data_IF_975133573960
#
_entry.id   IF_975133573960
#
_cell.length_a   1.000
_cell.length_b   1.000
_cell.length_c   1.000
_cell.angle_alpha   90.00
_cell.angle_beta   90.00
_cell.angle_gamma   90.00
#
_symmetry.space_group_name_H-M   'P 1'
#
loop_
_entity.id
_entity.type
_entity.pdbx_description
1 polymer ?
#
# COMPACT_ATOMS: atom_id res chain seq x y z
N UNK A 1 -19.77 19.51 66.34
CA UNK A 1 -20.60 19.97 65.06
C UNK A 1 -19.87 19.23 63.87
N UNK A 2 -20.72 18.56 62.89
CA UNK A 2 -19.99 17.22 62.04
C UNK A 2 -19.87 17.93 60.39
N UNK A 3 -19.08 17.49 60.29
CA UNK A 3 -18.82 17.51 58.56
C UNK A 3 -17.92 17.93 57.98
N UNK A 4 -16.56 17.88 56.94
CA UNK A 4 -17.15 17.15 55.70
C UNK A 4 -15.89 16.75 55.44
N UNK A 5 -15.26 15.24 55.38
CA UNK A 5 -15.21 14.31 54.02
C UNK A 5 -13.91 14.42 53.06
N UNK A 6 -13.48 14.26 53.53
CA UNK A 6 -12.51 13.35 52.22
C UNK A 6 -12.45 14.32 50.72
N UNK A 7 -11.27 14.57 50.23
CA UNK A 7 -10.69 14.78 49.29
C UNK A 7 -10.00 13.51 48.56
N UNK A 8 -10.77 12.91 47.98
CA UNK A 8 -9.97 11.40 47.27
C UNK A 8 -9.64 12.75 46.34
N UNK A 9 -8.80 12.13 45.64
CA UNK A 9 -7.75 12.78 44.54
C UNK A 9 -7.56 12.03 43.51
N UNK A 10 -9.16 11.64 42.92
CA UNK A 10 -9.50 11.13 41.72
C UNK A 10 -8.39 11.90 40.81
N UNK A 11 -7.15 11.24 40.62
CA UNK A 11 -6.94 11.39 39.32
C UNK A 11 -7.15 10.31 38.59
N UNK A 12 -8.36 10.59 37.80
CA UNK A 12 -8.61 10.30 36.69
C UNK A 12 -7.82 9.91 35.36
N UNK A 13 -7.13 8.68 35.47
CA UNK A 13 -6.15 8.43 34.10
C UNK A 13 -6.91 8.12 33.53
N UNK A 14 -7.30 8.84 32.58
CA UNK A 14 -8.33 9.31 31.16
C UNK A 14 -6.87 8.50 30.01
N UNK A 15 -6.88 7.13 30.17
CA UNK A 15 -6.51 6.49 29.23
C UNK A 15 -7.14 6.77 28.03
N UNK A 16 -7.35 7.60 27.42
CA UNK A 16 -8.16 8.24 26.10
C UNK A 16 -7.46 6.55 25.58
N UNK A 17 -8.14 5.62 25.46
CA UNK A 17 -7.85 4.61 24.14
C UNK A 17 -7.99 5.09 22.91
N UNK A 18 -7.41 5.39 22.42
CA UNK A 18 -7.37 6.24 20.77
C UNK A 18 -7.02 4.78 20.38
N UNK A 19 -8.26 4.57 19.26
CA UNK A 19 -8.28 3.58 17.97
C UNK A 19 -6.82 3.77 17.44
N UNK A 20 -5.84 3.21 17.11
CA UNK A 20 -5.44 3.37 15.71
C UNK A 20 -5.75 2.51 14.62
N UNK A 21 -6.13 3.17 13.17
CA UNK A 21 -6.26 2.34 12.48
C UNK A 21 -5.48 2.09 11.40
N UNK A 22 -5.18 0.75 11.03
CA UNK A 22 -4.07 0.33 9.70
C UNK A 22 -5.13 -0.25 8.72
N UNK A 23 -5.21 0.17 7.38
CA UNK A 23 -5.50 -0.50 6.22
C UNK A 23 -4.30 -1.06 5.35
N UNK A 24 -4.83 -2.49 5.23
CA UNK A 24 -3.71 -3.26 4.10
C UNK A 24 -4.69 -3.42 3.06
N UNK A 25 -3.50 -3.59 1.85
CA UNK A 25 -4.20 -4.19 0.57
C UNK A 25 -3.27 -4.45 -0.16
N UNK A 26 -3.59 -5.55 -1.01
CA UNK A 26 -2.71 -6.61 -1.73
C UNK A 26 -3.09 -6.28 -3.19
N UNK A 27 -1.91 -5.99 -4.07
CA UNK A 27 -2.61 -6.73 -5.56
C UNK A 27 -1.54 -7.50 -5.62
N UNK A 28 -2.04 -8.48 -6.75
CA UNK A 28 -1.21 -9.56 -7.12
C UNK A 28 -1.54 -9.20 -8.82
N UNK A 29 -0.05 -9.60 -8.95
CA UNK A 29 0.26 -9.90 -10.52
C UNK A 29 0.52 -11.25 -10.98
N UNK A 30 0.05 -11.88 -12.24
CA UNK A 30 0.52 -13.20 -12.80
C UNK A 30 0.19 -13.10 -14.34
N UNK A 31 1.17 -13.62 -15.01
CA UNK A 31 1.19 -14.30 -16.04
C UNK A 31 2.97 -13.37 -16.32
N UNK A 32 2.75 -13.89 -18.01
CA UNK A 32 4.05 -13.63 -18.76
C UNK A 32 4.54 -12.11 -18.89
N UNK A 33 5.43 -11.58 -18.64
CA UNK A 33 6.17 -10.10 -18.10
C UNK A 33 5.97 -9.63 -17.16
N UNK A 34 5.46 -10.46 -15.84
CA UNK A 34 5.09 -10.04 -14.24
C UNK A 34 6.39 -9.74 -13.74
N UNK A 35 7.23 -10.33 -14.18
CA UNK A 35 9.09 -9.73 -13.51
C UNK A 35 8.67 -8.61 -14.30
N UNK A 36 8.97 -8.11 -15.55
CA UNK A 36 9.34 -6.88 -15.78
C UNK A 36 8.85 -5.43 -15.27
N UNK A 37 7.24 -6.02 -15.24
CA UNK A 37 6.22 -4.92 -14.77
C UNK A 37 6.61 -4.38 -13.30
N UNK A 38 6.99 -5.53 -12.30
CA UNK A 38 8.10 -5.07 -10.85
C UNK A 38 9.05 -4.28 -11.12
N UNK A 39 9.99 -4.43 -11.82
CA UNK A 39 11.00 -3.74 -11.95
C UNK A 39 10.47 -2.30 -12.37
N UNK A 40 9.84 -2.44 -13.28
CA UNK A 40 9.26 -0.70 -13.87
C UNK A 40 8.89 -0.30 -12.17
N UNK A 41 8.19 -0.54 -11.60
CA UNK A 41 6.96 -0.30 -10.62
C UNK A 41 7.46 -0.35 -9.67
N UNK A 42 8.75 -1.13 -8.96
CA UNK A 42 9.58 -0.65 -8.14
C UNK A 42 10.17 0.58 -7.50
N UNK A 43 10.55 1.66 -8.29
CA UNK A 43 10.69 2.80 -8.41
C UNK A 43 9.81 3.46 -7.75
N UNK A 44 8.58 3.22 -7.63
CA UNK A 44 7.24 4.23 -7.62
C UNK A 44 7.16 3.63 -6.04
N UNK A 45 7.71 2.78 -5.79
CA UNK A 45 7.22 2.34 -4.18
C UNK A 45 7.45 3.19 -3.30
N UNK A 46 6.51 3.94 -2.22
CA UNK A 46 6.46 5.02 -1.32
C UNK A 46 6.71 4.21 -0.34
N UNK A 47 7.18 5.01 1.05
CA UNK A 47 7.19 4.19 2.34
C UNK A 47 6.00 2.94 2.86
N UNK A 48 4.81 3.54 2.58
CA UNK A 48 3.58 2.55 2.72
C UNK A 48 3.45 1.22 1.49
N UNK A 49 4.17 1.14 0.70
CA UNK A 49 3.99 0.35 -0.47
C UNK A 49 5.52 -0.69 -0.29
N UNK A 50 5.02 -2.10 -0.43
CA UNK A 50 5.94 -3.09 -0.93
C UNK A 50 6.21 -4.07 -1.78
N UNK A 51 6.95 -3.57 -3.14
CA UNK A 51 6.65 -5.17 -4.48
C UNK A 51 7.42 -5.90 -3.78
N UNK A 52 7.13 -7.78 -3.93
CA UNK A 52 7.95 -8.52 -4.04
C UNK A 52 8.04 -9.09 -5.01
N UNK A 53 8.34 -9.30 -5.81
CA UNK A 53 8.28 -10.56 -6.79
C UNK A 53 8.83 -12.11 -6.27
N UNK A 54 7.87 -12.74 -6.83
CA UNK A 54 7.70 -14.06 -6.38
C UNK A 54 7.79 -15.34 -7.21
N UNK A 55 8.32 -16.24 -7.42
CA UNK A 55 8.83 -17.53 -8.82
C UNK A 55 7.38 -17.34 -8.93
N UNK A 56 6.07 -17.38 -9.17
CA UNK A 56 5.36 -17.34 -10.55
C UNK A 56 4.08 -16.15 -9.85
N UNK A 57 4.45 -14.89 -9.32
CA UNK A 57 3.39 -13.61 -9.21
C UNK A 57 4.28 -12.32 -8.52
N UNK A 58 4.01 -11.26 -8.52
CA UNK A 58 4.36 -10.36 -8.06
C UNK A 58 3.50 -9.65 -7.01
N UNK A 59 3.58 -9.59 -5.88
CA UNK A 59 2.66 -9.27 -5.04
C UNK A 59 2.85 -7.84 -4.39
N UNK A 60 2.02 -6.49 -4.56
CA UNK A 60 2.46 -5.47 -4.16
C UNK A 60 1.76 -5.12 -3.02
N UNK A 61 1.90 -4.56 -1.72
CA UNK A 61 1.41 -4.28 -0.50
C UNK A 61 1.38 -2.69 -0.30
N UNK A 62 0.15 -2.48 0.58
CA UNK A 62 -0.30 -0.95 0.93
C UNK A 62 -1.01 -1.24 1.91
N UNK A 63 0.05 0.16 2.85
CA UNK A 63 -0.51 0.31 4.28
C UNK A 63 -1.09 1.94 4.45
N UNK A 64 -1.88 2.27 5.00
CA UNK A 64 -2.33 3.65 4.99
C UNK A 64 -3.38 3.60 6.55
N UNK A 65 -3.42 4.36 7.28
CA UNK A 65 -4.03 4.67 8.52
C UNK A 65 -5.31 5.50 7.95
N UNK A 66 -5.60 5.96 6.32
CA UNK A 66 -7.10 6.74 5.69
C UNK A 66 -6.99 5.52 4.98
N UNK A 67 -8.52 5.38 4.78
CA UNK A 67 -9.09 4.42 3.41
C UNK A 67 -8.99 5.57 1.98
N UNK A 68 -8.99 6.89 2.30
CA UNK A 68 -9.13 7.69 1.29
C UNK A 68 -7.42 7.98 0.66
N UNK A 69 -6.59 7.66 1.47
CA UNK A 69 -4.99 7.95 0.83
C UNK A 69 -4.94 6.22 0.55
N UNK A 70 -5.69 5.32 0.97
CA UNK A 70 -5.00 4.09 0.46
C UNK A 70 -5.86 3.90 -0.61
N UNK A 71 -6.46 4.21 -1.05
CA UNK A 71 -7.36 4.10 -2.65
C UNK A 71 -6.60 5.09 -3.47
N UNK A 72 -6.36 6.58 -3.03
CA UNK A 72 -5.50 6.98 -4.02
C UNK A 72 -4.45 6.31 -4.53
N UNK A 73 -3.39 6.09 -3.22
CA UNK A 73 -2.06 5.28 -3.66
C UNK A 73 -2.40 3.87 -4.59
N UNK A 74 -3.57 3.16 -4.20
CA UNK A 74 -3.59 2.02 -5.28
C UNK A 74 -4.07 2.46 -6.78
N UNK A 75 -4.63 4.21 -6.73
CA UNK A 75 -5.55 4.38 -8.02
C UNK A 75 -3.64 4.60 -9.17
N UNK A 76 -3.11 5.39 -7.97
CA UNK A 76 -1.55 5.82 -8.72
C UNK A 76 -1.14 4.78 -9.44
N UNK A 77 -0.54 3.53 -8.63
CA UNK A 77 -0.16 2.42 -8.75
C UNK A 77 -0.60 1.90 -10.04
N UNK A 78 -1.65 1.56 -9.91
CA UNK A 78 -2.84 0.83 -10.80
C UNK A 78 -2.42 1.68 -12.24
N UNK A 79 -2.42 3.26 -12.41
CA UNK A 79 -1.92 3.64 -13.33
C UNK A 79 -0.66 3.79 -14.02
N UNK A 80 0.13 3.72 -13.38
CA UNK A 80 1.97 3.22 -13.44
C UNK A 80 1.83 1.50 -14.11
N UNK A 81 0.76 0.86 -13.63
CA UNK A 81 0.90 -0.56 -13.69
C UNK A 81 0.35 -0.82 -15.33
N UNK A 82 -0.23 0.35 -15.40
CA UNK A 82 -0.86 0.41 -17.34
C UNK A 82 0.20 0.92 -17.74
N UNK A 83 0.90 1.76 -17.79
CA UNK A 83 2.06 2.64 -18.50
C UNK A 83 2.99 1.59 -18.72
N UNK A 84 3.20 1.24 -17.79
CA UNK A 84 4.54 -0.18 -17.87
C UNK A 84 3.77 -1.00 -18.38
N UNK A 85 2.94 -1.78 -18.89
CA UNK A 85 2.51 -2.67 -19.72
C UNK A 85 2.33 -2.56 -21.36
N UNK A 86 1.92 -0.97 -21.21
CA UNK A 86 2.05 -0.46 -22.61
C UNK A 86 3.14 -0.63 -23.23
N UNK A 87 3.99 0.35 -22.22
CA UNK A 87 5.59 0.03 -22.99
C UNK A 87 6.32 -1.47 -23.30
N UNK A 88 6.33 -2.53 -22.46
CA UNK A 88 6.42 -3.71 -22.71
C UNK A 88 5.81 -4.11 -24.09
N UNK A 89 4.38 -3.88 -24.17
CA UNK A 89 4.07 -4.43 -25.54
C UNK A 89 4.57 -3.51 -26.69
N UNK A 90 5.10 -2.17 -26.48
CA UNK A 90 5.68 -1.56 -27.39
C UNK A 90 6.68 -2.02 -27.70
N UNK A 91 7.63 -2.42 -27.07
CA UNK A 91 9.07 -3.16 -27.25
C UNK A 91 8.76 -4.67 -27.56
N UNK A 92 7.86 -4.88 -27.09
CA UNK A 92 7.79 -6.58 -27.91
C UNK A 92 6.99 -6.33 -28.83
N UNK A 93 6.29 -5.84 -29.70
CA UNK A 93 5.83 -5.59 -31.09
C UNK A 93 6.85 -4.81 -32.11
N UNK A 94 7.74 -3.89 -31.27
CA UNK A 94 8.63 -3.88 -32.23
C UNK A 94 10.14 -4.33 -32.67
N UNK A 95 10.61 -5.15 -31.43
CA UNK A 95 11.28 -6.42 -31.25
C UNK A 95 11.14 -7.65 -32.47
N UNK A 96 9.39 -8.01 -32.41
CA UNK A 96 8.87 -8.58 -33.51
C UNK A 96 8.61 -8.32 -34.57
N UNK A 97 8.87 -6.74 -35.41
CA UNK A 97 9.45 -6.82 -36.84
C UNK A 97 10.21 -6.97 -37.41
N UNK A 98 11.48 -7.67 -36.35
CA UNK A 98 12.80 -7.83 -36.54
C UNK A 98 13.27 -9.20 -37.05
N UNK A 99 12.25 -9.93 -37.35
CA UNK A 99 12.61 -11.80 -37.98
C UNK A 99 11.86 -12.22 -39.02
#
# INVERSE_FOLDING_TARGET
MIRHLNSYSTKWNLALWYIEMQIKAKIKMSGANTVLMAIALIPDNIKNMETVIMETCVETHFEASKIGSLIASVDDYLMNANVARDMIELVQNEVGVGN
#
